data_IF_317754450747
#
_entry.id   IF_317754450747
#
_cell.length_a   1.000
_cell.length_b   1.000
_cell.length_c   1.000
_cell.angle_alpha   90.00
_cell.angle_beta   90.00
_cell.angle_gamma   90.00
#
_symmetry.space_group_name_H-M   'P 1'
#
loop_
_entity.id
_entity.type
_entity.pdbx_description
1 polymer ?
#
# COMPACT_ATOMS: atom_id res chain seq x y z
N UNK A 1 18.05 -5.48 -16.93
CA UNK A 1 16.48 -5.64 -17.05
C UNK A 1 15.83 -4.12 -16.33
N UNK A 2 15.39 -3.49 -16.89
CA UNK A 2 14.49 -1.99 -15.94
C UNK A 2 13.15 -2.73 -15.28
N UNK A 3 12.58 -3.15 -14.36
CA UNK A 3 11.43 -3.30 -13.58
C UNK A 3 10.82 -2.22 -14.29
N UNK A 4 9.57 -2.87 -15.05
CA UNK A 4 8.69 -2.08 -15.64
C UNK A 4 7.77 -1.65 -14.04
N UNK A 5 8.20 -0.79 -12.81
CA UNK A 5 7.78 -0.58 -11.78
C UNK A 5 6.41 0.16 -11.96
N UNK A 6 5.46 0.11 -11.74
CA UNK A 6 4.24 0.95 -11.68
C UNK A 6 4.03 1.46 -10.38
N UNK A 7 4.10 2.56 -10.24
CA UNK A 7 3.76 3.79 -9.05
C UNK A 7 2.19 4.35 -9.09
N UNK A 8 1.79 3.46 -7.40
CA UNK A 8 -0.16 4.86 -7.04
C UNK A 8 0.79 5.20 -5.85
N UNK A 9 0.63 6.42 -6.28
CA UNK A 9 0.97 7.53 -5.38
C UNK A 9 -0.39 8.05 -4.79
N UNK A 10 -0.51 8.06 -2.93
CA UNK A 10 -1.49 8.05 -2.05
C UNK A 10 -1.48 9.22 -1.49
N UNK A 11 -2.18 10.97 -1.83
CA UNK A 11 -2.00 11.73 -1.08
C UNK A 11 -3.47 12.17 -0.34
N UNK A 12 -3.24 13.46 0.33
CA UNK A 12 -4.55 14.21 0.49
C UNK A 12 -5.26 13.19 1.68
N UNK A 13 -6.52 13.18 1.45
CA UNK A 13 -7.16 12.64 2.57
C UNK A 13 -7.51 10.87 2.52
N UNK A 14 -6.93 10.23 3.49
CA UNK A 14 -6.71 8.79 2.85
C UNK A 14 -7.71 8.24 4.12
N UNK A 15 -8.97 8.81 4.36
CA UNK A 15 -9.69 8.73 5.48
C UNK A 15 -11.15 7.49 5.13
N UNK A 16 -12.02 7.31 6.41
CA UNK A 16 -12.92 6.17 5.55
C UNK A 16 -14.19 7.10 4.85
N UNK A 17 -14.16 8.40 4.49
CA UNK A 17 -14.27 9.35 3.52
C UNK A 17 -14.20 9.20 2.17
N UNK A 18 -12.87 8.70 2.13
CA UNK A 18 -12.16 8.41 0.65
C UNK A 18 -12.18 6.98 0.44
N UNK A 19 -12.11 6.36 1.18
CA UNK A 19 -11.58 4.95 1.43
C UNK A 19 -12.63 3.88 -0.26
N UNK A 20 -13.27 4.59 -0.36
CA UNK A 20 -14.02 3.86 -1.33
C UNK A 20 -13.17 4.01 -3.02
N UNK A 21 -12.89 5.70 -3.19
CA UNK A 21 -12.47 6.18 -4.14
C UNK A 21 -10.34 5.16 -3.79
N UNK A 22 -9.95 5.52 -2.97
CA UNK A 22 -8.56 5.28 -2.71
C UNK A 22 -8.63 3.50 -3.00
N UNK A 23 -9.91 2.46 -2.80
CA UNK A 23 -9.61 1.36 -3.10
C UNK A 23 -10.27 1.34 -4.40
N UNK A 24 -10.40 1.76 -4.94
CA UNK A 24 -10.73 1.88 -6.66
C UNK A 24 -9.78 1.98 -7.59
N UNK A 25 -8.76 2.87 -7.07
CA UNK A 25 -7.47 3.23 -7.46
C UNK A 25 -6.56 2.44 -7.35
N UNK A 26 -6.28 1.72 -5.78
CA UNK A 26 -5.65 0.06 -5.87
C UNK A 26 -6.29 -0.71 -6.84
N UNK A 27 -7.32 -0.77 -7.03
CA UNK A 27 -8.07 -2.20 -8.13
C UNK A 27 -7.59 -1.97 -9.35
N UNK A 28 -7.68 -0.03 -9.91
CA UNK A 28 -7.53 -0.13 -11.40
C UNK A 28 -5.72 -0.60 -11.85
N UNK A 29 -5.08 -0.03 -10.29
CA UNK A 29 -3.19 -0.69 -10.80
C UNK A 29 -3.11 -1.71 -10.41
N UNK A 30 -3.90 -2.74 -9.88
CA UNK A 30 -3.33 -3.88 -9.70
C UNK A 30 -4.62 -4.23 -11.11
N UNK A 31 -5.31 -4.51 -11.92
CA UNK A 31 -6.24 -4.62 -12.83
C UNK A 31 -4.45 -4.33 -14.06
N UNK A 32 -4.21 -3.00 -14.92
CA UNK A 32 -3.10 -2.85 -15.39
C UNK A 32 -2.20 -3.14 -14.98
N UNK A 33 -1.47 -3.62 -13.42
CA UNK A 33 -0.34 -3.88 -13.42
C UNK A 33 -0.65 -5.76 -13.74
N UNK A 34 -1.20 -6.37 -13.48
CA UNK A 34 -1.98 -7.99 -13.85
C UNK A 34 -2.32 -8.30 -15.26
N UNK A 35 -2.52 -7.03 -16.10
CA UNK A 35 -2.37 -7.06 -17.60
C UNK A 35 -1.28 -6.65 -18.35
N UNK A 36 -0.03 -5.91 -17.55
CA UNK A 36 1.49 -5.59 -18.30
C UNK A 36 2.38 -7.05 -17.40
N UNK A 37 1.66 -7.49 -16.60
CA UNK A 37 2.92 -8.58 -15.83
C UNK A 37 4.09 -7.66 -15.13
N UNK A 38 3.70 -6.49 -14.32
CA UNK A 38 4.81 -5.54 -13.56
C UNK A 38 4.19 -5.76 -12.02
N UNK A 39 5.34 -5.38 -11.43
CA UNK A 39 5.17 -5.06 -9.74
C UNK A 39 4.26 -3.48 -9.70
N UNK A 40 3.73 -3.34 -8.51
CA UNK A 40 3.13 -2.06 -8.31
C UNK A 40 3.71 -1.75 -6.52
N UNK A 41 3.97 -0.29 -7.01
CA UNK A 41 4.19 0.29 -5.44
C UNK A 41 3.32 0.97 -4.99
N UNK A 42 2.73 1.05 -3.89
CA UNK A 42 1.86 1.77 -3.34
C UNK A 42 2.37 3.01 -2.54
N UNK A 43 3.42 4.44 -3.12
CA UNK A 43 3.69 5.67 -2.29
C UNK A 43 2.75 6.13 -1.61
N UNK A 44 2.80 6.51 -0.32
CA UNK A 44 2.33 7.22 0.74
C UNK A 44 2.98 8.71 1.30
N UNK A 45 2.07 9.69 0.65
CA UNK A 45 2.55 10.78 0.73
C UNK A 45 2.85 11.12 2.67
N UNK A 46 3.85 11.83 2.64
CA UNK A 46 4.57 12.10 4.24
C UNK A 46 3.18 13.48 4.52
N UNK A 47 2.77 14.01 4.12
CA UNK A 47 1.62 14.59 4.39
C UNK A 47 0.12 14.37 4.54
N UNK A 48 -0.35 13.39 3.99
CA UNK A 48 -1.38 12.21 4.13
C UNK A 48 -2.06 12.88 5.30
N UNK A 49 -3.67 12.83 5.58
CA UNK A 49 -4.70 13.25 6.42
C UNK A 49 -4.97 11.39 6.45
N UNK A 50 -4.93 10.56 7.66
CA UNK A 50 -5.21 9.54 7.33
C UNK A 50 -6.05 8.76 8.72
N UNK A 51 -6.61 7.72 8.52
CA UNK A 51 -7.04 7.54 9.75
C UNK A 51 -7.39 5.77 9.53
N UNK A 52 -7.73 5.26 10.43
CA UNK A 52 -7.51 3.23 10.13
C UNK A 52 -7.64 2.36 9.62
N UNK A 53 -8.55 3.79 8.38
CA UNK A 53 -8.94 2.69 7.49
C UNK A 53 -8.15 2.76 6.11
N UNK A 54 -6.78 3.72 6.19
CA UNK A 54 -5.95 3.55 5.60
C UNK A 54 -5.07 2.50 5.30
N UNK A 55 -4.87 2.07 6.55
CA UNK A 55 -4.04 1.01 7.27
C UNK A 55 -4.25 -0.67 6.86
N UNK A 56 -5.80 -0.82 6.98
CA UNK A 56 -6.67 -1.70 6.99
C UNK A 56 -7.15 -1.97 5.20
N UNK A 57 -7.37 -0.99 4.45
CA UNK A 57 -7.29 -0.52 2.53
C UNK A 57 -5.78 -1.56 2.41
N UNK A 58 -5.04 -1.12 2.83
CA UNK A 58 -3.40 -1.83 2.67
C UNK A 58 -3.19 -2.93 2.72
N UNK A 59 -3.68 -3.74 4.29
CA UNK A 59 -3.75 -5.11 4.56
C UNK A 59 -4.55 -5.86 3.50
N UNK A 60 -5.84 -5.16 3.33
CA UNK A 60 -6.59 -5.58 2.44
C UNK A 60 -6.06 -6.06 0.55
N UNK A 61 -5.28 -4.87 0.38
CA UNK A 61 -4.75 -4.74 -0.92
C UNK A 61 -3.77 -5.70 -0.96
N UNK A 62 -2.84 -6.02 -0.09
CA UNK A 62 -1.73 -6.75 -0.17
C UNK A 62 -2.97 -8.71 0.01
N UNK A 63 -3.13 -8.48 0.77
CA UNK A 63 -3.78 -9.99 0.62
C UNK A 63 -5.28 -10.10 -0.88
N UNK A 64 -5.47 -9.35 -1.56
CA UNK A 64 -5.80 -8.93 -2.85
C UNK A 64 -4.48 -9.13 -4.06
N UNK A 65 -3.58 -8.67 -4.08
CA UNK A 65 -2.37 -8.69 -4.90
C UNK A 65 -1.59 -10.04 -4.59
N UNK A 66 -1.53 -10.56 -3.52
CA UNK A 66 -0.99 -12.17 -3.47
C UNK A 66 -2.22 -12.91 -4.19
N UNK A 67 -3.54 -13.28 -3.82
CA UNK A 67 -4.02 -14.17 -4.51
C UNK A 67 -4.08 -13.55 -5.94
N UNK A 68 -3.59 -12.58 -6.69
CA UNK A 68 -3.92 -11.88 -8.10
C UNK A 68 -2.30 -12.48 -8.31
N UNK A 69 -1.52 -13.10 -7.93
CA UNK A 69 0.07 -12.82 -8.11
C UNK A 69 0.59 -12.54 -8.60
N UNK A 70 -0.07 -10.68 -7.85
CA UNK A 70 1.00 -9.41 -7.90
C UNK A 70 2.00 -9.50 -7.05
N UNK A 71 3.31 -8.50 -7.14
CA UNK A 71 4.21 -8.20 -6.94
C UNK A 71 3.62 -6.81 -6.24
N UNK A 72 3.08 -6.67 -4.89
CA UNK A 72 2.34 -5.18 -4.22
C UNK A 72 3.74 -5.12 -3.63
N UNK A 73 4.63 -3.91 -3.31
CA UNK A 73 5.65 -2.86 -2.71
C UNK A 73 4.49 -1.87 -2.16
N UNK A 74 4.53 -1.50 -0.91
CA UNK A 74 4.06 -0.42 -0.28
C UNK A 74 5.06 0.52 0.47
N UNK A 75 5.39 1.58 -0.05
CA UNK A 75 6.80 2.87 -0.01
C UNK A 75 5.79 3.70 1.57
N UNK A 76 6.11 4.12 2.87
CA UNK A 76 5.80 5.02 3.45
C UNK A 76 6.61 5.87 4.19
N UNK A 77 6.39 7.09 4.49
CA UNK A 77 7.51 8.01 5.39
C UNK A 77 7.61 6.97 6.82
N UNK A 78 9.06 6.91 7.42
CA UNK A 78 9.44 6.65 8.34
C UNK A 78 8.80 7.35 9.34
N UNK A 79 8.25 8.56 9.42
CA UNK A 79 7.20 9.62 10.31
C UNK A 79 5.87 9.50 9.37
N UNK A 80 5.28 10.60 10.72
CA UNK A 80 3.94 11.16 10.57
C UNK A 80 2.98 10.66 10.72
N UNK A 81 1.73 10.98 10.05
CA UNK A 81 0.26 10.79 10.55
C UNK A 81 0.13 8.62 10.39
N UNK A 82 0.65 8.55 8.78
CA UNK A 82 0.70 7.01 8.71
C UNK A 82 0.84 6.08 9.47
N UNK A 83 2.55 6.57 9.80
CA UNK A 83 3.01 5.51 10.91
C UNK A 83 2.22 5.56 12.42
N UNK A 84 2.13 6.94 12.66
CA UNK A 84 1.15 7.47 14.09
C UNK A 84 0.04 6.55 13.97
N UNK A 85 -0.78 6.44 13.23
CA UNK A 85 -1.62 5.69 12.64
C UNK A 85 -1.70 4.42 13.16
N UNK A 86 -0.19 3.61 12.26
CA UNK A 86 0.09 2.53 12.35
C UNK A 86 -0.11 1.80 14.03
N UNK A 87 1.09 2.46 14.68
CA UNK A 87 1.47 2.29 15.95
C UNK A 87 0.20 2.35 16.66
N UNK A 88 -0.83 3.14 17.02
CA UNK A 88 -1.77 3.66 17.59
C UNK A 88 -2.43 2.18 17.43
N UNK A 89 -3.01 2.05 16.26
CA UNK A 89 -3.22 0.64 15.82
C UNK A 89 -3.13 -0.52 16.39
N UNK A 90 -1.67 -0.78 16.52
CA UNK A 90 -0.85 -2.09 17.37
C UNK A 90 -0.98 -2.63 15.76
N UNK A 91 -0.78 -1.82 14.30
CA UNK A 91 -0.63 -2.72 13.35
C UNK A 91 0.72 -2.69 13.11
N UNK A 92 1.49 -1.86 13.36
CA UNK A 92 3.13 -1.58 13.06
C UNK A 92 3.52 -2.98 12.66
N UNK A 93 3.37 -3.86 13.20
CA UNK A 93 4.09 -5.27 13.16
C UNK A 93 3.94 -6.07 11.45
N UNK A 94 2.63 -5.38 11.42
CA UNK A 94 2.25 -5.99 9.97
C UNK A 94 3.05 -5.14 8.92
N UNK A 95 3.85 -4.09 8.95
CA UNK A 95 4.26 -3.39 7.85
C UNK A 95 5.95 -3.13 8.70
N UNK A 96 6.49 -4.05 9.39
CA UNK A 96 7.76 -4.22 9.43
C UNK A 96 8.66 -4.79 8.41
N UNK A 97 9.65 -4.17 8.35
CA UNK A 97 10.61 -4.11 6.72
C UNK A 97 11.99 -3.03 7.47
N UNK A 98 12.36 -3.38 6.89
CA UNK A 98 13.87 -2.01 6.69
C UNK A 98 13.86 -1.44 5.99
N UNK A 99 13.20 -1.10 5.20
CA UNK A 99 12.26 0.05 4.49
C UNK A 99 10.92 -0.49 4.57
N UNK A 100 9.59 0.25 4.77
CA UNK A 100 8.06 -0.26 4.31
C UNK A 100 8.46 -0.37 3.23
N UNK A 101 8.54 -1.78 2.47
CA UNK A 101 8.57 -2.56 1.61
C UNK A 101 8.10 -3.88 1.95
N UNK A 102 6.83 -4.22 1.92
CA UNK A 102 6.02 -4.79 2.11
C UNK A 102 6.22 -5.87 0.46
N UNK A 103 6.85 -6.63 0.51
CA UNK A 103 6.80 -7.54 -0.50
C UNK A 103 5.87 -8.99 -0.57
N UNK A 104 4.99 -9.04 -1.31
CA UNK A 104 4.46 -10.59 -1.40
C UNK A 104 5.27 -11.32 -1.67
N UNK A 105 5.92 -11.92 -1.12
CA UNK A 105 7.05 -13.08 -1.96
C UNK A 105 8.11 -13.39 -0.69
N UNK A 106 8.72 -12.61 0.24
CA UNK A 106 10.02 -13.16 1.02
C UNK A 106 9.20 -13.64 2.59
N UNK A 107 8.77 -14.88 2.62
CA UNK A 107 8.49 -15.39 4.11
C UNK A 107 9.52 -16.74 3.86
N UNK A 108 11.08 -16.13 4.15
CA UNK A 108 12.04 -17.16 4.66
C UNK A 108 12.77 -16.78 5.81
#
# INVERSE_FOLDING_TARGET
>A
MTENLKTLRLDGALTIKTAAETREAMLAAFGEAKASKSPVEIDISENCDCDLTLPQLLLSAQATAARDGIVLRIRAPHRGPFLTTLERAGLAAAFDGDSLTIMNGDQR
#
